data_IF_453185822762
#
_entry.id   IF_453185822762
#
_cell.length_a   1.000
_cell.length_b   1.000
_cell.length_c   1.000
_cell.angle_alpha   90.00
_cell.angle_beta   90.00
_cell.angle_gamma   90.00
#
_symmetry.space_group_name_H-M   'P 1'
#
loop_
_entity.id
_entity.type
_entity.pdbx_description
1 polymer ?
#
# COMPACT_ATOMS: atom_id res chain seq x y z
N UNK A 1 -14.27 -33.66 -14.91
CA UNK A 1 -13.13 -33.46 -16.10
C UNK A 1 -12.65 -32.06 -16.03
N UNK A 2 -13.14 -30.60 -15.93
CA UNK A 2 -12.54 -29.20 -15.62
C UNK A 2 -11.90 -29.06 -14.12
N UNK A 3 -12.68 -29.83 -13.30
CA UNK A 3 -12.27 -29.82 -11.70
C UNK A 3 -11.68 -30.82 -11.45
N UNK A 4 -11.14 -31.90 -11.78
CA UNK A 4 -10.10 -32.95 -11.38
C UNK A 4 -9.18 -32.25 -12.16
N UNK A 5 -8.30 -31.78 -13.05
CA UNK A 5 -7.10 -30.77 -13.55
C UNK A 5 -7.30 -29.34 -12.90
N UNK A 6 -8.18 -28.90 -11.80
CA UNK A 6 -8.07 -27.87 -11.24
C UNK A 6 -7.46 -28.09 -9.52
N UNK A 7 -7.99 -29.46 -9.24
CA UNK A 7 -7.13 -30.18 -7.95
C UNK A 7 -5.78 -30.80 -8.07
N UNK A 8 -5.63 -31.45 -9.34
CA UNK A 8 -4.03 -31.84 -9.59
C UNK A 8 -2.94 -30.59 -9.47
N UNK A 9 -3.41 -29.90 -10.49
CA UNK A 9 -2.46 -28.90 -10.09
C UNK A 9 -2.58 -27.91 -8.70
N UNK A 10 -3.56 -27.94 -8.10
CA UNK A 10 -4.01 -27.72 -6.69
C UNK A 10 -3.44 -28.13 -5.83
N UNK A 11 -3.20 -29.84 -6.20
CA UNK A 11 -2.54 -30.79 -5.07
C UNK A 11 -1.07 -30.53 -5.14
N UNK A 12 -0.26 -30.22 -5.90
CA UNK A 12 1.15 -29.63 -6.24
C UNK A 12 1.38 -28.46 -5.71
N UNK A 13 0.49 -27.64 -6.00
CA UNK A 13 0.76 -26.34 -5.32
C UNK A 13 0.55 -26.87 -3.79
N UNK A 14 -0.93 -27.35 -3.60
CA UNK A 14 -0.98 -27.53 -2.12
C UNK A 14 -0.19 -28.12 -1.41
N UNK A 15 0.99 -28.85 -1.99
CA UNK A 15 2.25 -29.51 -1.14
C UNK A 15 3.22 -28.22 -1.01
N UNK A 16 3.38 -27.27 -1.74
CA UNK A 16 4.54 -26.03 -2.04
C UNK A 16 3.61 -24.83 -0.57
N UNK A 17 1.78 -24.90 -0.87
CA UNK A 17 1.46 -23.80 0.22
C UNK A 17 1.01 -24.81 1.48
N UNK A 18 1.35 -25.98 1.89
CA UNK A 18 1.74 -26.45 3.00
C UNK A 18 3.13 -26.01 3.32
N UNK A 19 3.86 -26.09 3.06
CA UNK A 19 4.75 -25.62 3.27
C UNK A 19 4.91 -24.08 3.66
N UNK A 20 4.30 -22.92 2.63
CA UNK A 20 3.98 -21.81 3.00
C UNK A 20 3.27 -21.21 3.93
N UNK A 21 1.90 -21.95 3.86
CA UNK A 21 0.83 -21.56 5.44
C UNK A 21 2.11 -22.36 6.41
N UNK A 22 2.31 -23.24 6.71
CA UNK A 22 3.01 -23.54 7.62
C UNK A 22 4.10 -22.62 7.98
N UNK A 23 4.97 -22.22 7.20
CA UNK A 23 5.46 -20.91 7.43
C UNK A 23 5.33 -19.67 7.78
N UNK A 24 4.24 -18.88 7.00
CA UNK A 24 3.54 -17.72 7.41
C UNK A 24 3.25 -17.96 8.69
N UNK A 25 2.39 -19.49 9.48
CA UNK A 25 1.94 -19.25 10.56
C UNK A 25 3.26 -19.13 11.62
N UNK A 26 4.21 -19.42 11.45
CA UNK A 26 5.42 -19.84 11.79
C UNK A 26 6.07 -18.69 11.85
N UNK A 27 5.95 -17.89 11.30
CA UNK A 27 6.29 -16.31 11.52
C UNK A 27 5.43 -15.78 12.19
N UNK A 28 4.26 -15.54 11.78
CA UNK A 28 2.96 -15.07 12.78
C UNK A 28 3.17 -15.38 14.37
N UNK A 29 3.96 -16.56 14.53
CA UNK A 29 3.85 -17.05 16.11
C UNK A 29 5.22 -16.30 16.48
N UNK A 30 6.04 -15.91 15.84
CA UNK A 30 7.53 -15.54 15.89
C UNK A 30 7.66 -13.90 16.03
N UNK A 31 6.63 -13.33 15.49
CA UNK A 31 6.52 -11.82 15.21
C UNK A 31 5.49 -11.78 16.70
N UNK A 32 4.79 -12.69 16.75
CA UNK A 32 3.71 -12.50 18.21
C UNK A 32 4.42 -12.82 19.61
N UNK A 33 6.05 -13.56 19.70
CA UNK A 33 6.07 -13.49 20.37
C UNK A 33 7.19 -12.34 20.64
N UNK A 34 8.07 -11.86 19.63
CA UNK A 34 8.70 -10.64 19.50
C UNK A 34 8.20 -9.37 20.14
N UNK A 35 6.32 -9.28 19.73
CA UNK A 35 5.77 -8.60 20.33
C UNK A 35 5.34 -8.82 21.78
N UNK A 36 5.76 -9.60 22.45
CA UNK A 36 5.60 -9.84 23.78
C UNK A 36 6.31 -10.05 25.01
N UNK A 37 7.75 -10.39 24.28
CA UNK A 37 8.84 -10.46 24.61
C UNK A 37 9.93 -8.85 24.09
N UNK A 38 9.35 -7.56 24.91
CA UNK A 38 10.03 -6.74 25.36
C UNK A 38 11.88 -7.18 24.62
N UNK A 39 12.32 -5.92 24.44
CA UNK A 39 14.17 -6.33 24.54
C UNK A 39 14.57 -5.95 25.55
N UNK A 40 15.23 -7.54 25.72
CA UNK A 40 16.48 -8.16 26.56
C UNK A 40 17.24 -8.35 25.13
N UNK A 41 18.29 -7.42 25.31
CA UNK A 41 19.25 -7.00 24.72
C UNK A 41 20.46 -8.03 25.44
N UNK A 42 20.92 -9.22 25.06
CA UNK A 42 21.66 -9.89 25.61
C UNK A 42 23.26 -8.86 26.16
N UNK A 43 23.11 -8.43 27.21
CA UNK A 43 25.47 -7.76 27.36
C UNK A 43 25.91 -8.88 27.16
N UNK A 44 26.80 -8.38 26.80
CA UNK A 44 28.33 -9.19 26.37
C UNK A 44 29.37 -9.20 27.74
N UNK A 45 28.74 -9.92 28.34
CA UNK A 45 30.11 -10.67 29.37
C UNK A 45 30.80 -12.22 28.97
N UNK A 46 31.89 -11.45 28.57
CA UNK A 46 33.05 -12.13 28.21
C UNK A 46 33.99 -12.94 29.30
N UNK A 47 33.41 -14.24 30.05
CA UNK A 47 33.78 -15.31 30.92
C UNK A 47 33.07 -16.03 31.23
N UNK A 48 33.36 -17.52 30.86
CA UNK A 48 33.88 -18.52 31.58
C UNK A 48 33.50 -19.73 30.64
N UNK A 49 34.71 -20.13 30.04
CA UNK A 49 34.42 -21.64 29.79
C UNK A 49 35.12 -22.66 30.95
N UNK A 50 34.14 -23.91 30.56
CA UNK A 50 34.29 -24.93 30.90
C UNK A 50 33.61 -25.59 32.48
N UNK A 51 33.16 -27.48 31.83
CA UNK A 51 32.51 -28.18 32.45
C UNK A 51 31.16 -28.37 33.14
N UNK A 52 30.96 -29.33 32.21
CA UNK A 52 30.57 -30.65 32.57
C UNK A 52 29.43 -31.62 31.61
N UNK A 53 30.21 -32.25 31.17
CA UNK A 53 29.50 -33.75 30.48
C UNK A 53 29.25 -34.45 31.59
N UNK A 54 27.83 -34.68 31.53
CA UNK A 54 27.24 -35.87 31.79
C UNK A 54 25.93 -36.03 31.87
N UNK A 55 25.19 -36.83 31.47
CA UNK A 55 24.20 -37.42 31.37
C UNK A 55 22.91 -36.72 31.16
N UNK A 56 22.24 -37.67 30.18
CA UNK A 56 20.49 -38.38 29.77
C UNK A 56 20.44 -38.04 28.42
N UNK A 57 20.30 -37.92 27.72
CA UNK A 57 19.55 -38.71 26.49
C UNK A 57 18.29 -39.00 26.70
N UNK A 58 17.26 -38.15 26.65
CA UNK A 58 15.52 -38.21 26.52
C UNK A 58 14.96 -36.86 26.04
N UNK A 59 14.36 -36.79 25.85
CA UNK A 59 13.26 -36.11 24.91
C UNK A 59 13.91 -34.42 24.62
N UNK A 60 14.90 -34.58 23.43
CA UNK A 60 14.75 -33.33 22.38
C UNK A 60 13.81 -34.04 21.32
N UNK A 61 12.41 -33.95 21.79
CA UNK A 61 11.52 -34.05 21.01
C UNK A 61 11.40 -32.67 19.24
N UNK A 62 12.01 -33.16 18.26
CA UNK A 62 11.96 -32.04 17.33
C UNK A 62 11.10 -31.08 17.21
N UNK A 63 11.74 -29.84 17.94
CA UNK A 63 11.61 -28.44 17.16
C UNK A 63 11.32 -29.09 16.03
N UNK A 64 9.97 -28.06 15.32
CA UNK A 64 10.22 -28.12 13.61
C UNK A 64 11.16 -26.86 13.57
N UNK A 65 11.98 -27.08 12.51
CA UNK A 65 12.82 -26.41 11.95
C UNK A 65 12.29 -25.06 11.68
N UNK A 66 12.81 -24.17 11.96
CA UNK A 66 11.69 -22.90 11.09
C UNK A 66 11.97 -23.03 9.62
N UNK A 67 11.11 -22.87 8.96
CA UNK A 67 10.75 -22.66 7.61
C UNK A 67 11.80 -21.66 6.57
N UNK A 68 13.25 -22.15 6.76
CA UNK A 68 14.23 -20.89 5.99
C UNK A 68 13.56 -19.58 4.92
N UNK A 69 14.02 -18.41 5.52
CA UNK A 69 13.80 -17.61 4.79
C UNK A 69 14.53 -17.82 3.00
N UNK A 70 15.45 -19.19 2.94
CA UNK A 70 15.42 -19.69 2.08
C UNK A 70 14.25 -20.54 1.00
N UNK A 71 13.41 -20.80 2.16
CA UNK A 71 11.99 -22.14 1.22
C UNK A 71 11.40 -20.52 0.55
N UNK A 72 11.25 -19.41 1.42
CA UNK A 72 10.51 -18.57 1.04
C UNK A 72 10.85 -17.81 -0.32
N UNK A 73 12.82 -17.55 -0.18
CA UNK A 73 12.67 -17.38 -1.57
C UNK A 73 12.92 -17.81 -2.66
N UNK A 74 12.81 -19.00 -2.66
CA UNK A 74 12.43 -20.25 -3.46
C UNK A 74 11.00 -20.19 -4.40
N UNK A 75 10.45 -20.23 -3.29
CA UNK A 75 8.68 -20.02 -3.46
C UNK A 75 8.70 -18.48 -4.13
N UNK A 76 9.24 -17.34 -3.96
CA UNK A 76 9.42 -16.01 -4.64
C UNK A 76 10.30 -16.53 -6.14
N UNK A 77 10.69 -17.23 -6.80
CA UNK A 77 11.55 -17.81 -8.18
C UNK A 77 9.79 -17.51 -9.17
N UNK A 78 10.44 -16.91 -10.23
CA UNK A 78 9.30 -17.19 -11.16
C UNK A 78 8.40 -17.79 -11.41
N UNK A 79 9.28 -19.46 -11.22
CA UNK A 79 8.18 -20.60 -11.99
C UNK A 79 7.44 -20.87 -10.66
N UNK A 80 7.27 -20.72 -9.45
CA UNK A 80 6.66 -20.98 -8.00
C UNK A 80 5.19 -20.23 -8.31
N UNK A 81 5.48 -18.60 -8.46
CA UNK A 81 5.34 -17.86 -8.83
C UNK A 81 3.83 -17.66 -9.76
N UNK A 82 4.40 -18.60 -11.06
CA UNK A 82 3.60 -18.47 -12.36
C UNK A 82 2.38 -19.39 -11.86
N UNK A 83 3.04 -20.82 -11.44
CA UNK A 83 1.99 -22.14 -10.88
C UNK A 83 1.17 -21.25 -10.12
N UNK A 84 1.33 -20.35 -9.14
CA UNK A 84 0.45 -19.94 -8.01
C UNK A 84 -0.30 -19.10 -8.89
N UNK A 85 -0.02 -18.06 -9.89
CA UNK A 85 -0.77 -17.08 -10.90
C UNK A 85 -1.92 -17.93 -11.73
N UNK A 86 -1.19 -19.21 -12.13
CA UNK A 86 -1.89 -19.93 -12.92
C UNK A 86 -3.16 -20.81 -12.06
N UNK A 87 -3.02 -21.10 -10.68
CA UNK A 87 -4.07 -21.60 -9.75
C UNK A 87 -4.96 -20.98 -9.52
N UNK A 88 -4.54 -19.98 -9.40
CA UNK A 88 -5.65 -18.64 -9.43
C UNK A 88 -6.57 -18.09 -10.68
N UNK A 89 -5.77 -18.13 -11.52
CA UNK A 89 -6.54 -17.94 -13.09
C UNK A 89 -7.55 -18.83 -13.51
N UNK A 90 -7.89 -20.40 -12.48
CA UNK A 90 -8.61 -21.50 -13.00
C UNK A 90 -9.89 -20.61 -12.32
N UNK A 91 -10.01 -19.53 -11.49
CA UNK A 91 -10.77 -19.31 -10.13
C UNK A 91 -11.95 -17.92 -10.80
N UNK A 92 -11.23 -17.06 -11.63
CA UNK A 92 -11.39 -15.89 -12.11
C UNK A 92 -12.80 -15.72 -12.55
N UNK A 93 -13.21 -16.65 -13.41
CA UNK A 93 -14.44 -16.36 -13.99
C UNK A 93 -15.88 -17.28 -13.33
N UNK A 94 -15.83 -17.70 -12.16
CA UNK A 94 -16.37 -18.42 -11.45
C UNK A 94 -17.22 -17.98 -10.86
N UNK A 95 -19.10 -18.06 -10.87
CA UNK A 95 -19.94 -17.35 -10.70
C UNK A 95 -19.92 -17.10 -8.96
N UNK A 96 -20.11 -18.60 -8.56
CA UNK A 96 -19.69 -18.71 -7.11
C UNK A 96 -18.50 -19.58 -7.09
N UNK A 97 -18.13 -20.18 -5.62
CA UNK A 97 -16.54 -20.84 -5.85
C UNK A 97 -17.67 -22.13 -4.44
N UNK A 98 -17.17 -23.06 -4.59
CA UNK A 98 -17.04 -24.14 -3.15
C UNK A 98 -16.65 -23.94 -2.38
N UNK A 99 -16.90 -24.10 -0.95
CA UNK A 99 -16.28 -24.10 -0.02
C UNK A 99 -14.69 -24.57 0.11
N UNK A 100 -14.38 -25.60 -0.67
CA UNK A 100 -13.26 -26.17 -0.57
C UNK A 100 -11.82 -25.21 -1.65
N UNK A 101 -12.73 -24.75 -2.38
CA UNK A 101 -12.21 -23.88 -3.82
C UNK A 101 -11.86 -22.80 -3.39
N UNK A 102 -13.15 -21.94 -2.63
CA UNK A 102 -12.57 -20.65 -1.98
C UNK A 102 -11.58 -20.90 -0.44
N UNK A 103 -11.47 -21.80 -0.28
CA UNK A 103 -10.30 -22.08 1.42
C UNK A 103 -9.11 -21.99 0.47
N UNK A 104 -8.78 -22.75 -0.64
CA UNK A 104 -7.76 -23.07 -1.17
C UNK A 104 -7.26 -21.50 -1.96
N UNK A 105 -8.29 -20.76 -2.61
CA UNK A 105 -8.35 -19.35 -3.29
C UNK A 105 -7.73 -18.10 -1.81
N UNK A 106 -8.30 -18.16 -1.06
CA UNK A 106 -8.19 -17.52 -0.06
C UNK A 106 -6.82 -17.61 0.04
N UNK A 107 -5.92 -18.92 0.52
CA UNK A 107 -4.92 -19.52 0.80
C UNK A 107 -3.94 -19.05 0.06
N UNK A 108 -3.91 -19.03 -1.51
CA UNK A 108 -3.13 -18.64 -2.19
C UNK A 108 -3.09 -16.74 -2.47
N UNK A 109 -3.79 -16.33 -1.94
CA UNK A 109 -3.86 -14.55 -1.61
C UNK A 109 -3.04 -14.03 -1.04
N UNK A 110 -3.53 -15.42 0.37
CA UNK A 110 -2.77 -15.25 1.91
C UNK A 110 -1.25 -15.03 1.39
N UNK A 111 -1.08 -16.42 0.97
CA UNK A 111 0.45 -16.58 0.24
C UNK A 111 1.37 -15.22 -0.76
N UNK A 112 0.55 -14.87 -1.85
CA UNK A 112 0.77 -14.35 -2.66
C UNK A 112 0.77 -13.27 -1.70
N UNK A 113 0.25 -12.52 -0.84
CA UNK A 113 0.56 -11.31 0.07
C UNK A 113 1.93 -11.08 0.52
N UNK A 114 2.15 -12.39 1.06
CA UNK A 114 3.32 -12.29 1.95
C UNK A 114 4.68 -12.53 1.00
N UNK A 115 4.35 -13.14 -0.24
CA UNK A 115 5.32 -13.14 -1.46
C UNK A 115 5.77 -12.12 -2.05
N UNK A 116 4.46 -11.16 -2.14
CA UNK A 116 4.27 -9.69 -2.36
C UNK A 116 5.56 -8.39 -1.82
N UNK A 117 5.72 -8.81 -0.44
CA UNK A 117 6.33 -8.00 0.33
C UNK A 117 8.15 -7.96 -0.07
N UNK A 118 8.34 -8.64 -1.15
CA UNK A 118 9.70 -9.38 -1.31
C UNK A 118 9.84 -8.35 -3.23
N UNK A 119 10.98 -7.33 -3.53
CA UNK A 119 11.13 -7.18 -4.71
C UNK A 119 11.30 -8.01 -5.93
N UNK A 120 11.88 -9.04 -5.76
CA UNK A 120 11.93 -10.18 -6.55
C UNK A 120 11.01 -10.70 -7.23
N UNK A 121 9.77 -11.02 -6.12
CA UNK A 121 8.77 -11.88 -6.12
C UNK A 121 7.75 -10.64 -7.13
N UNK A 122 7.66 -8.98 -6.47
CA UNK A 122 6.78 -8.17 -6.52
C UNK A 122 6.97 -8.10 -8.81
N UNK A 123 8.48 -8.27 -8.73
CA UNK A 123 8.82 -7.43 -10.23
C UNK A 123 8.43 -9.24 -11.09
N UNK A 124 8.49 -10.71 -10.68
CA UNK A 124 8.30 -11.28 -11.21
C UNK A 124 6.80 -11.35 -11.22
N UNK A 125 5.83 -11.33 -10.58
CA UNK A 125 4.23 -11.26 -10.17
C UNK A 125 3.99 -9.97 -11.12
N UNK A 126 4.64 -8.75 -11.51
CA UNK A 126 4.14 -7.98 -12.41
C UNK A 126 4.34 -8.33 -13.81
N UNK A 127 5.92 -9.00 -14.06
CA UNK A 127 6.35 -9.81 -15.29
C UNK A 127 5.14 -10.43 -16.09
N UNK A 128 4.50 -11.14 -14.59
CA UNK A 128 3.70 -12.97 -15.28
C UNK A 128 2.26 -12.26 -15.47
N UNK A 129 1.90 -10.39 -15.37
CA UNK A 129 0.86 -10.34 -15.40
C UNK A 129 -0.24 -10.46 -14.09
N UNK A 130 0.25 -10.19 -13.09
CA UNK A 130 -0.27 -10.89 -12.08
C UNK A 130 -1.55 -9.96 -11.81
N UNK A 131 -1.04 -8.42 -12.27
CA UNK A 131 -1.92 -7.11 -12.20
C UNK A 131 -3.19 -7.79 -12.77
N UNK A 132 -3.60 -7.89 -13.93
CA UNK A 132 -4.39 -8.18 -14.56
C UNK A 132 -5.10 -9.11 -13.96
N UNK A 133 -4.52 -10.39 -13.60
CA UNK A 133 -5.48 -11.15 -12.75
C UNK A 133 -5.77 -10.58 -11.75
N UNK A 134 -5.77 -10.01 -10.85
CA UNK A 134 -6.12 -9.37 -9.68
C UNK A 134 -7.40 -8.99 -9.75
N UNK A 135 -6.52 -7.65 -11.05
CA UNK A 135 -8.17 -7.19 -11.55
C UNK A 135 -9.29 -7.86 -11.94
N UNK A 136 -9.40 -9.09 -12.69
CA UNK A 136 -10.31 -9.90 -12.91
C UNK A 136 -10.92 -10.41 -12.06
N UNK A 137 -9.82 -10.77 -10.71
CA UNK A 137 -10.63 -11.53 -9.67
C UNK A 137 -11.67 -10.60 -8.88
N UNK A 138 -11.18 -9.24 -8.83
CA UNK A 138 -12.04 -8.16 -8.70
C UNK A 138 -13.39 -7.97 -8.68
N UNK A 139 -13.49 -8.59 -9.95
CA UNK A 139 -14.78 -8.26 -10.87
C UNK A 139 -14.96 -9.94 -10.90
N UNK A 140 -14.56 -10.99 -10.78
CA UNK A 140 -15.24 -12.24 -10.69
C UNK A 140 -15.90 -12.88 -8.99
N UNK A 141 -15.48 -13.82 -8.63
CA UNK A 141 -16.29 -14.06 -7.71
C UNK A 141 -16.04 -13.95 -6.18
N UNK A 142 -17.22 -13.31 -5.41
CA UNK A 142 -17.77 -12.51 -4.46
C UNK A 142 -16.98 -13.02 -3.49
N UNK A 143 -16.57 -13.77 -3.24
CA UNK A 143 -15.39 -14.36 -1.75
C UNK A 143 -14.26 -13.73 -1.99
N UNK A 144 -13.48 -13.50 -3.50
CA UNK A 144 -12.12 -13.33 -3.36
C UNK A 144 -12.11 -12.08 -3.44
N UNK A 145 -12.87 -11.20 -3.65
CA UNK A 145 -12.80 -9.46 -3.92
C UNK A 145 -12.17 -9.02 -2.90
N UNK A 146 -12.41 -9.28 -1.37
CA UNK A 146 -11.30 -8.66 -0.07
C UNK A 146 -9.81 -9.02 -0.25
N UNK A 147 -9.77 -10.40 -0.48
CA UNK A 147 -8.37 -10.85 -0.39
C UNK A 147 -7.54 -10.46 -1.97
N UNK A 148 -8.62 -10.30 -2.97
CA UNK A 148 -7.31 -9.70 -4.18
C UNK A 148 -7.33 -8.35 -4.05
N UNK A 149 -8.54 -7.55 -3.24
CA UNK A 149 -8.13 -6.39 -3.19
C UNK A 149 -6.50 -6.08 -2.42
N UNK A 150 -6.67 -6.60 -1.08
CA UNK A 150 -5.62 -6.78 -0.35
C UNK A 150 -3.98 -7.28 -1.14
N UNK A 151 -4.26 -8.32 -1.87
CA UNK A 151 -2.93 -9.00 -2.65
C UNK A 151 -2.62 -7.36 -3.74
N UNK A 152 -3.84 -6.62 -4.13
CA UNK A 152 -2.94 -5.87 -5.47
C UNK A 152 -2.86 -4.74 -4.40
N UNK A 153 -3.10 -4.03 -3.49
CA UNK A 153 -2.25 -3.28 -2.38
C UNK A 153 -1.20 -3.47 -2.60
N UNK A 154 -0.76 -4.76 -1.98
CA UNK A 154 0.89 -5.45 -1.98
C UNK A 154 1.77 -5.35 -3.02
N UNK A 155 1.10 -5.57 -3.69
CA UNK A 155 0.88 -5.28 -5.50
C UNK A 155 1.49 -4.13 -6.26
N UNK A 156 0.88 -3.11 -5.81
CA UNK A 156 1.20 -1.63 -6.05
C UNK A 156 2.00 -1.14 -4.87
N UNK A 157 1.95 -1.66 -4.13
CA UNK A 157 2.95 -0.99 -2.60
C UNK A 157 4.53 -1.12 -3.29
N UNK A 158 5.18 0.61 -3.32
CA UNK A 158 6.47 0.33 -3.11
C UNK A 158 7.62 -0.53 -4.80
N UNK A 159 6.34 -0.23 -5.75
CA UNK A 159 6.39 -1.38 -6.74
C UNK A 159 6.32 -0.83 -8.20
N UNK A 160 7.50 -0.29 -8.88
CA UNK A 160 7.80 0.70 -9.88
C UNK A 160 6.87 0.00 -11.36
N UNK A 161 5.93 1.14 -12.17
CA UNK A 161 5.19 0.49 -12.92
C UNK A 161 3.75 -0.37 -12.85
N UNK A 162 3.93 -0.62 -11.41
CA UNK A 162 2.58 -1.21 -11.07
C UNK A 162 1.70 -0.90 -10.88
N UNK A 163 1.79 0.67 -10.43
CA UNK A 163 0.41 1.66 -10.21
C UNK A 163 0.00 1.83 -12.04
N UNK A 164 1.16 1.91 -12.91
CA UNK A 164 1.27 2.36 -14.32
C UNK A 164 0.52 1.22 -15.07
N UNK A 165 0.83 -0.08 -14.30
CA UNK A 165 -0.35 -1.05 -14.77
C UNK A 165 -1.46 -0.87 -15.03
N UNK A 166 -2.18 -1.00 -13.50
CA UNK A 166 -3.70 -0.80 -12.77
C UNK A 166 -4.28 0.01 -14.02
N UNK A 167 -3.72 1.64 -14.11
CA UNK A 167 -4.27 2.48 -15.12
C UNK A 167 -4.31 1.82 -16.72
N UNK A 168 -3.54 1.24 -17.02
CA UNK A 168 -3.87 0.74 -18.29
C UNK A 168 -4.66 -0.47 -18.77
N UNK A 169 -5.04 -1.18 -17.28
CA UNK A 169 -5.68 -2.34 -17.39
C UNK A 169 -6.68 -2.24 -17.09
N UNK A 170 -7.30 -0.64 -17.02
CA UNK A 170 -8.78 -0.23 -16.77
C UNK A 170 -9.35 -0.62 -15.00
N UNK A 171 -8.33 -0.97 -14.12
CA UNK A 171 -8.40 -1.05 -12.76
C UNK A 171 -8.81 0.34 -12.22
N UNK A 172 -9.25 1.38 -12.59
CA UNK A 172 -9.29 2.36 -11.84
C UNK A 172 -10.87 2.44 -11.78
N UNK A 173 -11.69 2.22 -12.77
CA UNK A 173 -13.59 1.39 -12.29
C UNK A 173 -13.43 0.90 -11.46
N UNK A 174 -12.38 -0.30 -11.53
CA UNK A 174 -12.69 -1.47 -9.94
C UNK A 174 -12.64 -0.87 -8.76
N UNK A 175 -11.21 -0.46 -8.44
CA UNK A 175 -10.97 0.97 -7.52
C UNK A 175 -11.91 2.03 -7.23
N UNK A 176 -12.71 3.20 -8.25
CA UNK A 176 -13.67 3.96 -8.04
C UNK A 176 -15.07 2.96 -7.31
N UNK A 177 -15.21 1.58 -8.36
CA UNK A 177 -16.61 1.08 -7.48
C UNK A 177 -16.11 0.30 -5.97
N UNK A 178 -15.03 0.57 -6.03
CA UNK A 178 -14.54 0.08 -4.58
C UNK A 178 -15.17 1.17 -3.78
N UNK A 179 -14.33 2.44 -4.28
CA UNK A 179 -14.71 3.76 -3.40
C UNK A 179 -15.77 4.10 -2.99
N UNK A 180 -16.76 3.88 -4.14
CA UNK A 180 -18.09 4.15 -3.71
C UNK A 180 -19.14 2.77 -3.36
N UNK A 181 -18.26 1.77 -2.94
CA UNK A 181 -19.52 0.54 -2.03
C UNK A 181 -19.82 -0.14 -2.98
N UNK A 182 -19.68 -0.07 -4.56
CA UNK A 182 -20.04 -0.93 -5.10
C UNK A 182 -19.96 -2.30 -5.39
N UNK A 183 -18.63 -2.60 -4.60
CA UNK A 183 -18.57 -3.83 -4.87
C UNK A 183 -19.34 -4.97 -3.82
N UNK A 184 -19.83 -5.39 -3.83
CA UNK A 184 -20.36 -6.65 -3.41
C UNK A 184 -19.56 -7.93 -2.90
N UNK A 185 -19.65 -7.99 -1.63
CA UNK A 185 -18.94 -9.34 -0.84
C UNK A 185 -20.19 -10.16 -0.96
N UNK A 186 -19.30 -11.66 -0.55
CA UNK A 186 -20.02 -12.94 -0.40
C UNK A 186 -20.82 -13.12 0.99
N UNK A 187 -20.27 -12.91 1.86
CA UNK A 187 -20.92 -12.57 3.13
C UNK A 187 -20.71 -11.68 3.93
N UNK A 188 -21.74 -11.43 4.91
CA UNK A 188 -21.68 -10.45 6.27
C UNK A 188 -20.25 -10.23 7.27
N UNK A 189 -20.01 -11.85 7.20
CA UNK A 189 -18.80 -11.88 8.40
C UNK A 189 -17.26 -11.12 8.18
N UNK A 190 -17.12 -10.73 6.71
CA UNK A 190 -16.04 -10.10 6.52
C UNK A 190 -15.66 -8.45 6.78
N UNK A 191 -16.86 -8.24 7.72
CA UNK A 191 -16.60 -7.02 8.65
C UNK A 191 -15.59 -6.90 9.27
N UNK A 192 -14.78 -6.93 8.91
CA UNK A 192 -12.97 -6.31 9.10
C UNK A 192 -13.51 -4.85 8.64
N UNK A 193 -13.24 -3.93 9.25
CA UNK A 193 -13.56 -2.40 8.70
C UNK A 193 -13.12 -1.79 7.92
N UNK A 194 -13.47 -1.42 6.80
CA UNK A 194 -12.80 -0.62 6.01
C UNK A 194 -12.22 -1.37 4.86
N UNK A 195 -12.60 -3.04 4.83
CA UNK A 195 -11.59 -3.71 3.35
C UNK A 195 -12.34 -2.82 2.11
N UNK A 196 -13.12 -2.61 2.21
CA UNK A 196 -13.28 -1.99 0.51
C UNK A 196 -12.71 -0.40 0.33
N UNK A 197 -13.80 0.43 0.93
CA UNK A 197 -12.84 2.08 0.35
C UNK A 197 -11.42 2.11 0.88
N UNK A 198 -11.17 1.74 2.47
CA UNK A 198 -9.58 1.97 2.56
C UNK A 198 -8.74 1.47 1.83
N UNK A 199 -8.92 0.13 1.50
CA UNK A 199 -7.78 -0.52 0.23
C UNK A 199 -7.60 -0.45 -0.50
N UNK A 200 -8.87 0.72 -1.44
CA UNK A 200 -9.18 1.06 -2.66
C UNK A 200 -8.21 2.14 -2.44
N UNK A 201 -8.37 2.82 -1.94
CA UNK A 201 -7.38 4.47 -1.19
C UNK A 201 -6.31 4.26 -1.38
N UNK A 202 -5.48 2.94 -0.56
CA UNK A 202 -4.29 2.55 -0.32
C UNK A 202 -4.21 1.93 -2.04
N UNK A 203 -4.59 1.51 -2.83
CA UNK A 203 -4.30 1.32 -3.89
C UNK A 203 -4.20 2.53 -5.02
N UNK A 204 -4.91 3.59 -4.83
CA UNK A 204 -4.89 4.53 -5.14
C UNK A 204 -4.14 5.39 -5.15
N UNK A 205 -3.07 5.72 -4.04
CA UNK A 205 -2.88 6.62 -3.23
C UNK A 205 -1.15 5.89 -4.29
N UNK A 206 -0.84 4.49 -4.08
CA UNK A 206 0.40 3.80 -4.49
C UNK A 206 0.26 4.34 -6.27
N UNK A 207 -0.59 3.89 -6.78
CA UNK A 207 -0.53 4.67 -7.99
C UNK A 207 -0.28 5.95 -8.29
N UNK A 208 -1.04 6.75 -7.53
CA UNK A 208 -0.28 8.12 -7.49
C UNK A 208 0.99 8.74 -7.32
N UNK A 209 1.51 7.97 -6.38
CA UNK A 209 3.27 8.13 -5.81
C UNK A 209 3.69 7.33 -7.26
N UNK A 210 3.61 6.06 -7.59
CA UNK A 210 4.19 5.42 -9.00
C UNK A 210 3.83 6.42 -10.47
N UNK A 211 3.36 7.47 -10.41
CA UNK A 211 3.10 7.68 -11.55
C UNK A 211 3.76 8.95 -11.46
N UNK A 212 3.73 9.70 -10.91
CA UNK A 212 4.68 11.08 -10.06
C UNK A 212 6.28 10.89 -10.17
N UNK A 213 7.16 9.23 -10.00
CA UNK A 213 7.46 8.90 -10.16
C UNK A 213 8.82 9.13 -11.70
N UNK A 214 9.55 10.35 -11.78
CA UNK A 214 9.95 10.82 -12.96
C UNK A 214 10.88 10.01 -13.71
N UNK A 215 10.91 9.14 -14.90
CA UNK A 215 11.84 8.91 -15.25
C UNK A 215 13.50 9.49 -14.63
N UNK A 216 14.54 8.79 -14.88
CA UNK A 216 15.73 9.64 -14.09
C UNK A 216 16.62 10.34 -15.30
N UNK A 217 15.86 11.04 -16.01
CA UNK A 217 16.77 11.62 -17.14
C UNK A 217 17.02 13.53 -16.68
N UNK A 218 16.55 13.93 -15.50
CA UNK A 218 16.49 15.51 -15.34
C UNK A 218 17.62 15.49 -14.08
N UNK A 219 18.27 14.74 -13.96
CA UNK A 219 19.03 15.27 -13.15
C UNK A 219 20.42 16.34 -13.85
N UNK A 220 20.70 17.52 -13.08
CA UNK A 220 21.50 18.67 -13.93
C UNK A 220 23.27 17.78 -14.20
N UNK A 221 23.44 16.69 -13.93
CA UNK A 221 24.51 16.14 -14.67
C UNK A 221 24.26 15.70 -16.07
N UNK A 222 23.42 15.66 -16.62
CA UNK A 222 23.09 15.33 -18.30
C UNK A 222 23.17 16.45 -18.99
N UNK A 223 22.71 17.78 -18.89
CA UNK A 223 23.12 18.97 -19.31
C UNK A 223 24.26 18.92 -19.94
N UNK A 224 25.44 18.39 -19.51
CA UNK A 224 26.92 18.75 -19.72
C UNK A 224 26.84 17.99 -20.40
N UNK A 225 26.33 16.51 -20.88
CA UNK A 225 26.52 15.14 -21.65
C UNK A 225 25.77 15.58 -23.00
N UNK A 226 24.82 16.30 -22.88
CA UNK A 226 23.65 16.62 -24.31
C UNK A 226 24.68 17.43 -24.90
N UNK A 227 25.84 18.37 -24.01
CA UNK A 227 26.64 19.40 -25.13
C UNK A 227 27.84 19.29 -25.98
N UNK A 228 28.06 18.22 -25.88
CA UNK A 228 29.41 17.58 -26.12
C UNK A 228 28.86 16.28 -27.63
N UNK A 229 28.10 16.07 -28.30
CA UNK A 229 27.74 15.59 -29.38
C UNK A 229 26.76 16.50 -30.31
N UNK A 230 27.47 17.58 -31.23
CA UNK A 230 27.20 17.86 -32.38
C UNK A 230 27.80 17.06 -33.56
N UNK A 231 26.98 16.44 -34.51
CA UNK A 231 26.50 16.47 -35.65
C UNK A 231 25.74 15.50 -36.05
N UNK A 232 24.82 16.26 -37.50
CA UNK A 232 23.77 15.33 -37.66
C UNK A 232 23.71 14.37 -39.23
N UNK A 233 23.59 13.18 -38.89
CA UNK A 233 23.35 12.16 -40.05
C UNK A 233 21.95 11.48 -39.77
N UNK A 234 20.97 11.88 -41.06
CA UNK A 234 19.52 11.29 -41.24
C UNK A 234 19.24 9.75 -40.93
N UNK A 235 19.68 8.69 -40.15
CA UNK A 235 19.07 7.93 -39.87
C UNK A 235 17.74 7.53 -38.78
N UNK A 236 16.87 7.20 -39.52
CA UNK A 236 15.69 6.88 -39.37
C UNK A 236 16.15 5.82 -38.19
N UNK A 237 15.87 5.81 -36.96
CA UNK A 237 15.29 4.06 -36.31
C UNK A 237 14.30 4.78 -35.48
N UNK A 238 13.20 3.94 -35.26
CA UNK A 238 12.28 4.36 -34.44
C UNK A 238 12.60 4.67 -33.01
N UNK A 239 11.97 5.28 -32.05
CA UNK A 239 12.43 4.96 -30.61
C UNK A 239 11.46 3.97 -30.28
N UNK A 240 12.54 2.78 -30.18
CA UNK A 240 11.95 1.78 -29.36
C UNK A 240 12.23 2.07 -28.07
N UNK A 241 11.37 2.31 -27.33
CA UNK A 241 11.37 2.68 -25.63
C UNK A 241 9.99 2.60 -25.56
N UNK A 242 9.82 1.48 -24.99
CA UNK A 242 8.23 1.29 -25.04
C UNK A 242 7.97 1.39 -23.17
N UNK A 243 8.16 2.99 -22.66
CA UNK A 243 7.82 3.45 -21.42
C UNK A 243 6.17 4.24 -21.48
N UNK A 244 5.45 3.73 -20.44
CA UNK A 244 4.19 4.11 -20.46
C UNK A 244 4.62 5.53 -20.39
N UNK A 245 3.62 6.13 -20.97
CA UNK A 245 3.47 7.50 -21.05
C UNK A 245 2.67 8.12 -19.63
N UNK A 246 3.65 7.75 -18.16
CA UNK A 246 3.47 8.25 -17.47
C UNK A 246 1.99 9.81 -17.26
N UNK A 247 2.52 10.59 -17.90
CA UNK A 247 1.86 11.84 -18.32
C UNK A 247 0.29 11.54 -18.50
N UNK A 248 0.50 10.82 -19.64
CA UNK A 248 -0.80 10.61 -20.14
C UNK A 248 -1.64 9.42 -18.99
N UNK A 249 -0.92 8.97 -18.19
CA UNK A 249 -1.61 8.42 -17.23
C UNK A 249 -2.41 8.69 -15.95
N UNK A 250 -1.27 10.11 -15.72
CA UNK A 250 -1.85 10.93 -14.76
C UNK A 250 -3.07 11.60 -15.19
N UNK A 251 -3.50 12.13 -16.15
CA UNK A 251 -4.67 12.54 -16.67
C UNK A 251 -5.35 11.94 -16.83
N UNK A 252 -5.35 10.36 -17.16
CA UNK A 252 -6.65 9.64 -17.02
C UNK A 252 -7.39 8.91 -15.76
N UNK A 253 -5.92 8.78 -15.03
CA UNK A 253 -6.29 9.29 -13.60
C UNK A 253 -7.28 10.10 -12.82
N UNK A 254 -6.70 11.68 -13.46
CA UNK A 254 -7.63 12.78 -12.93
C UNK A 254 -9.03 12.79 -14.18
N UNK A 255 -9.28 12.22 -15.07
CA UNK A 255 -10.40 12.24 -15.47
C UNK A 255 -11.33 11.44 -15.12
N UNK A 256 -11.14 10.31 -14.46
CA UNK A 256 -11.80 8.82 -13.80
C UNK A 256 -12.67 9.66 -12.18
N UNK A 257 -11.62 11.23 -12.42
CA UNK A 257 -12.80 11.57 -11.08
C UNK A 257 -13.34 12.71 -11.12
N UNK A 258 -14.10 12.92 -12.91
CA UNK A 258 -14.37 14.19 -13.20
C UNK A 258 -15.36 13.15 -13.98
N UNK A 259 -15.53 12.09 -14.17
CA UNK A 259 -16.75 11.15 -14.35
C UNK A 259 -17.81 11.54 -13.63
N UNK A 260 -19.22 11.42 -13.91
CA UNK A 260 -20.51 11.18 -12.82
C UNK A 260 -20.23 12.45 -11.99
N UNK A 261 -20.09 13.93 -12.57
CA UNK A 261 -20.69 14.85 -11.50
C UNK A 261 -19.92 14.93 -10.16
N UNK A 262 -18.53 14.20 -10.56
CA UNK A 262 -17.22 13.83 -8.94
C UNK A 262 -17.85 13.05 -8.12
N UNK A 263 -18.47 12.35 -8.56
CA UNK A 263 -19.05 11.39 -7.23
C UNK A 263 -17.91 10.52 -6.46
N UNK A 264 -16.73 10.28 -7.37
CA UNK A 264 -15.65 9.57 -6.97
C UNK A 264 -14.91 10.33 -6.01
N UNK A 265 -14.82 11.89 -6.25
CA UNK A 265 -14.14 12.66 -5.49
C UNK A 265 -15.19 13.19 -4.13
N UNK A 266 -16.48 13.63 -4.30
CA UNK A 266 -17.16 13.35 -3.35
C UNK A 266 -17.18 12.09 -2.10
N UNK A 267 -16.91 11.25 -3.02
CA UNK A 267 -16.80 9.99 -1.84
C UNK A 267 -15.57 9.84 -1.06
N UNK A 268 -14.25 9.91 -1.83
CA UNK A 268 -12.98 10.34 -1.72
C UNK A 268 -12.95 11.73 -0.09
N UNK A 269 -13.62 12.08 -0.65
CA UNK A 269 -13.75 13.86 0.14
C UNK A 269 -14.31 13.05 1.34
N UNK A 270 -15.44 12.47 1.96
CA UNK A 270 -15.97 12.32 2.65
C UNK A 270 -15.76 11.41 3.23
N UNK A 271 -14.87 10.30 3.26
CA UNK A 271 -13.69 9.54 3.74
C UNK A 271 -12.45 10.64 4.05
N UNK A 272 -12.10 11.33 3.51
CA UNK A 272 -10.74 12.09 3.76
C UNK A 272 -11.45 12.94 5.41
N UNK A 273 -12.52 13.27 5.27
CA UNK A 273 -13.21 14.11 6.33
C UNK A 273 -13.33 13.37 7.54
N UNK A 274 -13.90 12.08 7.77
CA UNK A 274 -14.51 11.21 8.59
C UNK A 274 -13.09 10.59 9.00
N UNK A 275 -12.01 10.63 8.69
CA UNK A 275 -10.89 9.85 9.08
C UNK A 275 -10.02 11.22 9.76
N UNK A 276 -9.97 12.55 9.28
CA UNK A 276 -9.51 13.33 10.13
C UNK A 276 -10.29 14.36 11.25
N UNK A 277 -11.69 14.13 11.34
CA UNK A 277 -12.02 14.23 12.54
C UNK A 277 -12.17 13.31 13.06
N UNK A 278 -11.63 11.74 13.24
CA UNK A 278 -11.78 11.02 14.26
C UNK A 278 -10.11 10.97 14.40
N UNK A 279 -9.14 11.60 13.87
CA UNK A 279 -7.74 11.85 13.93
C UNK A 279 -7.77 12.68 15.24
N UNK A 280 -8.72 13.82 14.44
CA UNK A 280 -8.09 15.24 15.57
C UNK A 280 -8.95 15.30 16.75
N UNK A 281 -10.31 14.40 16.85
CA UNK A 281 -10.83 14.06 17.86
C UNK A 281 -9.67 13.25 19.29
N UNK A 282 -8.85 12.40 18.54
CA UNK A 282 -8.10 11.68 19.32
C UNK A 282 -6.56 12.86 19.69
N UNK A 283 -6.36 13.43 18.63
CA UNK A 283 -5.17 14.32 19.34
C UNK A 283 -6.11 15.50 20.15
N UNK A 284 -7.08 16.33 20.60
CA UNK A 284 -8.05 17.01 21.45
C UNK A 284 -8.15 16.27 22.75
N UNK A 285 -8.26 15.16 22.46
CA UNK A 285 -8.72 13.99 24.05
C UNK A 285 -7.27 13.85 24.81
N UNK A 286 -5.97 13.74 23.30
CA UNK A 286 -4.77 13.74 23.99
C UNK A 286 -4.34 14.68 24.57
N UNK A 287 -4.41 16.20 24.11
CA UNK A 287 -4.18 17.66 24.57
C UNK A 287 -4.97 17.63 26.11
N UNK A 288 -6.41 17.14 26.19
CA UNK A 288 -6.90 17.39 27.50
C UNK A 288 -6.53 16.65 28.33
N UNK A 289 -6.21 15.39 28.25
CA UNK A 289 -5.48 14.47 29.35
C UNK A 289 -3.70 15.29 29.85
N UNK A 290 -3.43 15.73 28.41
CA UNK A 290 -2.09 16.65 28.90
C UNK A 290 -2.29 17.45 29.91
N UNK A 291 -3.25 18.68 29.67
CA UNK A 291 -4.10 19.52 30.16
C UNK A 291 -3.81 19.51 31.42
N UNK A 292 -4.78 18.67 32.02
CA UNK A 292 -5.19 17.87 33.16
C UNK A 292 -4.09 17.31 33.84
N UNK A 293 -3.03 17.02 33.71
CA UNK A 293 -1.89 16.34 34.44
C UNK A 293 -1.26 17.37 34.92
N UNK A 294 -0.89 17.85 33.75
CA UNK A 294 -0.19 19.74 34.04
C UNK A 294 -0.93 20.54 34.89
N UNK A 295 -2.37 20.43 35.11
CA UNK A 295 -3.31 21.36 36.07
C UNK A 295 -3.04 20.62 37.32
N UNK A 296 -2.72 19.21 37.45
CA UNK A 296 -2.25 18.70 39.11
C UNK A 296 -1.29 18.31 39.20
N UNK A 297 -0.48 19.00 38.64
CA UNK A 297 1.37 18.84 38.80
C UNK A 297 1.64 17.67 38.75
N UNK A 298 1.17 16.53 37.43
CA UNK A 298 1.49 15.14 37.70
C UNK A 298 2.52 15.03 36.23
N UNK A 299 2.68 16.29 35.56
CA UNK A 299 2.93 16.31 33.97
C UNK A 299 4.27 16.00 34.26
N UNK A 300 4.83 14.61 34.98
CA UNK A 300 6.22 14.36 34.39
C UNK A 300 6.65 14.16 32.60
N UNK A 301 7.83 14.07 32.63
CA UNK A 301 8.41 13.80 31.09
C UNK A 301 8.33 12.58 30.77
N UNK A 302 8.30 11.59 31.50
CA UNK A 302 7.70 9.96 31.35
C UNK A 302 6.54 10.24 30.95
N UNK A 303 5.48 10.71 31.83
CA UNK A 303 4.13 10.58 31.57
C UNK A 303 3.57 11.57 30.26
N UNK A 304 3.74 12.13 29.87
CA UNK A 304 4.35 12.73 28.72
C UNK A 304 4.62 12.18 27.56
N UNK A 305 5.60 11.36 27.19
CA UNK A 305 6.10 10.44 26.32
C UNK A 305 4.60 9.18 26.12
N UNK A 306 4.43 8.69 27.68
CA UNK A 306 4.20 7.72 27.78
C UNK A 306 1.94 8.14 26.47
N UNK A 307 1.71 9.43 27.00
CA UNK A 307 0.70 9.61 26.63
C UNK A 307 1.06 10.03 24.99
N UNK A 308 1.89 10.42 24.63
CA UNK A 308 1.69 11.07 22.55
C UNK A 308 2.13 9.30 22.36
N UNK A 309 2.77 8.57 22.84
CA UNK A 309 2.80 6.95 22.51
C UNK A 309 1.42 6.34 22.18
N UNK A 310 0.53 6.90 23.54
CA UNK A 310 -0.72 6.43 23.20
C UNK A 310 -1.25 6.53 21.93
N UNK A 311 -1.34 8.34 22.33
CA UNK A 311 -2.09 8.71 20.91
C UNK A 311 -1.66 8.63 19.50
N UNK A 312 -0.42 7.97 18.92
CA UNK A 312 0.49 8.01 17.65
C UNK A 312 -0.34 5.89 18.29
N UNK A 313 0.22 5.46 18.52
CA UNK A 313 -1.34 4.15 18.53
C UNK A 313 -2.57 4.47 18.19
N UNK A 314 -3.20 5.14 18.76
CA UNK A 314 -4.69 5.54 18.77
C UNK A 314 -4.86 6.00 17.21
N UNK A 315 -4.12 6.64 16.79
CA UNK A 315 -3.92 7.17 15.80
C UNK A 315 -4.26 6.26 14.55
N UNK A 316 -2.99 4.95 14.81
CA UNK A 316 -2.75 4.25 13.45
C UNK A 316 -4.02 3.37 13.71
N UNK A 317 -4.86 3.00 15.05
CA UNK A 317 -5.64 1.69 14.87
C UNK A 317 -6.89 2.46 15.18
N UNK A 318 -7.50 3.00 15.83
CA UNK A 318 -8.69 3.63 16.08
C UNK A 318 -9.01 5.42 14.90
N UNK A 319 -8.18 6.19 14.89
CA UNK A 319 -7.99 6.84 13.88
C UNK A 319 -8.01 6.79 12.41
N UNK A 320 -7.45 5.40 11.94
CA UNK A 320 -6.73 5.35 10.40
C UNK A 320 -6.40 6.23 10.30
N UNK A 321 -5.46 6.76 10.98
CA UNK A 321 -3.82 7.62 10.20
C UNK A 321 -3.31 7.55 8.69
N UNK A 322 -3.15 5.95 8.70
CA UNK A 322 -2.62 5.84 7.26
C UNK A 322 -3.38 5.93 6.09
N UNK A 323 -4.98 5.83 6.49
CA UNK A 323 -5.55 6.06 5.54
C UNK A 323 -5.98 7.35 4.96
N UNK A 324 -5.85 8.23 6.34
CA UNK A 324 -5.98 9.46 5.92
C UNK A 324 -4.75 10.39 5.50
N UNK A 325 -3.33 9.77 5.74
CA UNK A 325 -2.21 10.09 4.64
C UNK A 325 -2.18 9.80 3.23
N UNK A 326 -2.67 8.35 2.90
CA UNK A 326 -3.45 7.88 1.38
C UNK A 326 -4.65 8.87 0.96
N UNK A 327 -5.01 8.82 1.33
CA UNK A 327 -6.88 10.20 0.85
C UNK A 327 -5.80 11.13 0.30
N UNK A 328 -5.20 11.82 1.25
CA UNK A 328 -4.37 13.49 1.37
C UNK A 328 -3.21 13.25 0.21
N UNK A 329 -2.48 12.28 -0.14
CA UNK A 329 -1.67 12.40 -1.29
C UNK A 329 -2.83 11.47 -2.52
N UNK A 330 -3.37 11.32 -2.08
CA UNK A 330 -4.81 10.81 -3.55
C UNK A 330 -5.22 12.06 -4.03
N UNK A 331 -5.64 12.86 -3.15
CA UNK A 331 -6.16 14.41 -3.13
C UNK A 331 -5.49 15.43 -3.49
N UNK A 332 -4.16 15.63 -3.35
CA UNK A 332 -2.87 16.13 -3.77
C UNK A 332 -2.78 16.24 -4.98
N UNK A 333 -2.58 15.07 -5.75
CA UNK A 333 -2.48 14.35 -6.69
C UNK A 333 -4.06 14.97 -7.58
N UNK A 334 -4.56 14.76 -7.13
CA UNK A 334 -6.15 15.12 -7.89
C UNK A 334 -5.94 16.68 -7.97
N UNK A 335 -5.21 17.11 -7.02
CA UNK A 335 -5.31 19.05 -6.95
C UNK A 335 -4.12 19.24 -8.25
N UNK A 336 -3.42 18.50 -8.15
CA UNK A 336 -2.64 18.74 -9.16
C UNK A 336 -2.76 18.30 -10.86
N UNK A 337 -3.27 17.18 -11.08
CA UNK A 337 -3.40 16.71 -12.14
C UNK A 337 -5.03 17.20 -12.59
N UNK A 338 -5.79 17.64 -12.08
CA UNK A 338 -7.53 17.92 -12.39
C UNK A 338 -7.68 18.93 -13.07
N UNK A 339 -8.86 18.90 -14.37
CA UNK A 339 -9.05 20.15 -14.34
C UNK A 339 -9.47 21.54 -13.52
N UNK A 340 -10.04 22.28 -13.44
CA UNK A 340 -10.44 23.74 -12.50
C UNK A 340 -11.88 23.36 -12.05
N UNK A 341 -12.54 22.45 -12.92
CA UNK A 341 -13.54 22.26 -12.60
C UNK A 341 -13.02 21.14 -11.08
N UNK A 342 -12.36 20.25 -11.73
CA UNK A 342 -11.87 19.21 -9.91
C UNK A 342 -11.80 20.01 -8.85
N UNK A 343 -10.40 21.12 -9.54
CA UNK A 343 -10.13 21.90 -8.06
C UNK A 343 -11.17 22.72 -7.76
N UNK A 344 -12.22 22.69 -8.13
CA UNK A 344 -12.88 23.78 -7.26
C UNK A 344 -14.00 23.28 -6.58
N UNK A 345 -14.34 21.85 -7.29
CA UNK A 345 -15.07 20.87 -6.46
C UNK A 345 -14.31 20.56 -4.91
N UNK A 346 -13.24 20.01 -5.21
CA UNK A 346 -12.57 19.48 -3.97
C UNK A 346 -12.06 20.63 -2.83
N UNK A 347 -12.33 22.01 -3.54
CA UNK A 347 -12.20 22.94 -2.61
C UNK A 347 -13.80 23.57 -2.26
N UNK A 348 -14.77 23.75 -2.42
CA UNK A 348 -16.01 23.32 -1.63
C UNK A 348 -16.25 22.06 -1.10
N UNK A 349 -15.82 21.13 -1.51
CA UNK A 349 -16.19 19.62 -0.64
C UNK A 349 -14.84 20.40 1.07
N UNK A 350 -14.31 20.86 0.64
CA UNK A 350 -13.44 20.94 1.99
C UNK A 350 -13.72 21.72 2.65
N UNK A 351 -14.32 23.35 2.26
CA UNK A 351 -15.21 24.43 3.00
C UNK A 351 -16.48 24.02 3.82
N UNK A 352 -16.76 22.69 2.94
CA UNK A 352 -18.32 22.39 3.94
C UNK A 352 -18.09 22.13 5.35
N UNK A 353 -16.57 21.52 5.79
CA UNK A 353 -16.84 21.20 7.02
C UNK A 353 -15.44 22.27 7.27
N UNK A 354 -15.65 23.30 7.12
CA UNK A 354 -15.00 24.50 7.25
C UNK A 354 -13.24 24.27 7.54
N UNK A 355 -12.77 23.32 6.77
CA UNK A 355 -11.26 22.94 6.41
C UNK A 355 -10.75 23.57 5.25
N UNK A 356 -9.60 24.09 5.37
CA UNK A 356 -8.86 24.24 3.42
C UNK A 356 -8.04 23.23 3.36
N UNK A 357 -7.20 23.93 2.18
CA UNK A 357 -5.86 23.24 1.56
C UNK A 357 -4.91 23.09 2.96
N UNK A 358 -5.01 23.83 4.07
CA UNK A 358 -4.14 24.03 5.26
C UNK A 358 -4.47 23.04 5.55
N UNK A 359 -5.70 22.16 5.97
CA UNK A 359 -5.86 20.96 6.51
C UNK A 359 -4.87 19.35 5.63
N UNK A 360 -4.89 19.26 4.23
CA UNK A 360 -4.23 18.78 3.29
C UNK A 360 -3.29 18.57 3.48
N UNK A 361 -2.18 19.65 3.63
CA UNK A 361 -1.03 20.45 3.76
C UNK A 361 -0.36 19.53 5.14
N UNK A 362 -1.61 20.19 6.05
CA UNK A 362 -0.62 19.52 7.66
C UNK A 362 -0.49 17.95 7.72
N UNK A 363 -1.28 16.88 7.43
CA UNK A 363 -1.79 15.90 7.07
C UNK A 363 -0.22 15.02 5.89
N UNK A 364 -0.24 16.09 5.05
CA UNK A 364 1.52 15.56 4.04
C UNK A 364 2.67 16.00 4.56
N UNK A 365 2.59 17.14 5.69
CA UNK A 365 3.71 17.39 6.02
C UNK A 365 3.73 16.65 7.27
N UNK A 366 2.73 15.88 8.47
CA UNK A 366 3.07 14.97 9.58
C UNK A 366 3.56 13.71 8.68
N UNK A 367 2.90 13.61 7.16
CA UNK A 367 3.47 11.89 6.52
C UNK A 367 5.32 12.20 6.54
N UNK A 368 5.43 13.60 6.09
CA UNK A 368 7.15 13.53 5.33
C UNK A 368 7.81 13.68 6.88
N UNK A 369 7.50 14.18 7.74
CA UNK A 369 7.98 13.87 9.16
C UNK A 369 8.47 12.77 9.71
N UNK A 370 7.05 11.58 9.18
CA UNK A 370 7.19 10.13 10.20
C UNK A 370 8.12 9.52 8.82
N UNK A 371 8.16 9.75 7.82
CA UNK A 371 8.84 8.70 7.07
C UNK A 371 10.37 8.33 7.24
N UNK A 372 11.09 8.45 8.63
CA UNK A 372 12.14 8.02 9.06
C UNK A 372 12.69 6.91 9.17
N UNK A 373 11.44 5.93 9.54
CA UNK A 373 11.65 4.76 10.32
C UNK A 373 11.65 3.69 8.86
N UNK A 374 10.59 3.29 7.80
CA UNK A 374 9.90 2.57 7.03
C UNK A 374 10.93 2.27 5.71
N UNK A 375 11.78 3.09 5.39
CA UNK A 375 12.36 2.90 3.83
C UNK A 375 13.42 1.50 4.20
N UNK A 376 13.16 0.56 3.10
CA UNK A 376 14.55 -0.32 3.19
C UNK A 376 15.05 0.41 2.57
N UNK A 377 15.68 1.63 1.94
CA UNK A 377 17.12 2.16 1.52
C UNK A 377 16.89 3.77 1.67
N UNK A 378 17.91 4.44 1.96
CA UNK A 378 18.19 5.86 1.98
C UNK A 378 17.88 6.02 0.79
N UNK A 379 17.84 5.44 -0.52
CA UNK A 379 17.30 6.10 -1.91
C UNK A 379 15.92 6.06 -1.90
N UNK A 380 15.35 5.15 -1.53
CA UNK A 380 13.62 4.81 -1.54
C UNK A 380 13.41 6.30 -0.31
N UNK A 381 13.40 6.48 0.49
CA UNK A 381 13.44 7.37 1.40
C UNK A 381 13.70 8.92 0.57
N UNK A 382 14.44 8.80 0.12
CA UNK A 382 14.99 10.27 -0.34
C UNK A 382 13.74 10.19 -1.86
N UNK A 383 13.50 9.46 -2.78
CA UNK A 383 12.50 9.26 -3.88
C UNK A 383 11.21 9.91 -3.48
N UNK A 384 10.84 9.27 -2.09
CA UNK A 384 9.33 9.38 -1.21
C UNK A 384 9.26 11.10 -1.37
N UNK A 385 10.34 11.28 -0.40
CA UNK A 385 10.60 12.99 0.00
C UNK A 385 10.27 13.84 -1.07
N UNK A 386 11.02 13.20 -2.33
CA UNK A 386 10.84 14.26 -3.41
C UNK A 386 9.15 14.48 -3.83
N UNK A 387 8.83 13.36 -3.84
CA UNK A 387 7.37 13.03 -4.39
C UNK A 387 6.30 13.92 -3.51
N UNK A 388 6.69 13.72 -1.92
CA UNK A 388 5.63 14.26 -1.16
C UNK A 388 6.14 16.24 -1.12
N UNK A 389 7.40 16.19 -1.10
CA UNK A 389 7.68 17.48 -1.92
C UNK A 389 7.02 18.51 -2.34
N UNK A 390 7.09 17.74 -3.58
CA UNK A 390 6.22 18.27 -4.82
C UNK A 390 4.72 18.16 -4.73
N UNK A 391 3.91 17.03 -3.97
CA UNK A 391 2.57 17.35 -3.87
C UNK A 391 2.57 18.77 -3.07
N UNK A 392 3.09 18.68 -1.95
CA UNK A 392 3.38 20.00 -0.61
C UNK A 392 3.11 21.00 -1.14
N UNK A 393 4.25 20.98 -2.05
CA UNK A 393 4.33 22.57 -3.48
C UNK A 393 3.36 22.58 -4.37
N UNK A 394 2.33 22.06 -4.13
CA UNK A 394 1.25 22.31 -5.04
C UNK A 394 -0.11 22.65 -4.25
N UNK A 395 -0.04 22.32 -3.38
CA UNK A 395 -1.34 22.61 -1.83
C UNK A 395 -0.59 23.82 -1.46
N UNK A 396 0.53 23.68 -1.65
CA UNK A 396 1.61 24.13 -0.88
C UNK A 396 1.75 26.38 -1.49
N UNK A 397 1.82 26.00 -2.56
CA UNK A 397 1.78 27.44 -3.34
C UNK A 397 0.95 28.64 -2.83
N UNK A 398 1.27 29.78 -2.26
CA UNK A 398 0.86 30.92 -2.21
C UNK A 398 1.03 32.09 -3.12
N UNK A 399 0.55 31.38 -4.23
CA UNK A 399 0.37 32.27 -5.63
C UNK A 399 -0.60 31.60 -6.55
N UNK A 400 -1.68 30.93 -6.05
CA UNK A 400 -2.88 30.99 -6.79
C UNK A 400 -4.50 30.80 -5.99
N UNK A 401 -4.88 32.31 -5.17
CA UNK A 401 -5.75 32.98 -5.51
C UNK A 401 -5.49 34.33 -6.62
N UNK A 402 -4.97 33.17 -8.19
CA UNK A 402 -4.59 34.09 -8.93
C UNK A 402 -4.45 33.61 -10.58
N UNK A 403 -5.83 32.84 -10.66
CA UNK A 403 -6.35 32.28 -11.95
C UNK A 403 -6.77 31.60 -11.98
N UNK A 404 -7.42 31.05 -10.78
CA UNK A 404 -9.08 31.48 -9.98
C UNK A 404 -9.84 32.44 -10.47
N UNK A 405 -9.73 33.19 -11.72
CA UNK A 405 -10.49 34.30 -11.79
C UNK A 405 -11.86 33.85 -11.46
N UNK A 406 -12.12 33.89 -10.32
CA UNK A 406 -13.73 33.65 -9.84
C UNK A 406 -14.71 35.15 -10.78
N UNK A 407 -14.69 35.51 -12.05
CA UNK A 407 -14.61 36.57 -12.90
C UNK A 407 -16.22 35.40 -13.13
N UNK A 408 -17.33 35.27 -12.26
CA UNK A 408 -18.84 35.36 -12.04
C UNK A 408 -19.40 33.78 -12.39
#
# INVERSE_FOLDING_TARGET
MAGDARLTLAAEAAETLGVLLHACHQQRIVDEERRVGGEEEPEKDASAEKEAADGTEKDAAARPASPSLAALDALASPEALDAMLLTLASFRNASELAEEEAELALSLCDALCTLLLRPRAQAAFLAAEGVELLLLLLQGPKKLRPSALRALEFAVADSPGAGARVVERGGLGVLGGALLGRLRVGSRNERSADWGPGRAVAVLAAVCEDLMEEDEGDGPDQLLAKQSETNPAPSQTPPSSSAPDKAALRMRVAAKFEETQHEKADALMELFHSHLERVGALEEACRKRLEEARGRGLLTPELRVALLEELEEDKADKGGLFTLQRLAIACAFLWREGSDGLRRRLLELLHVRGVGLAALRGVLQSLLRDLGDAAHSPETRRRRERRLGRLLATVGGTGHDRGVDLAR
#
